data_IF_147278728899
#
_entry.id   IF_147278728899
#
_cell.length_a   1.000
_cell.length_b   1.000
_cell.length_c   1.000
_cell.angle_alpha   90.00
_cell.angle_beta   90.00
_cell.angle_gamma   90.00
#
_symmetry.space_group_name_H-M   'P 1'
#
loop_
_entity.id
_entity.type
_entity.pdbx_description
1 polymer ?
#
# COMPACT_ATOMS: atom_id res chain seq x y z
N UNK A 1 20.04 45.81 -6.06
CA UNK A 1 19.29 47.06 -4.94
C UNK A 1 18.29 48.13 -5.52
N UNK A 2 18.99 48.82 -6.65
CA UNK A 2 17.86 49.84 -7.61
C UNK A 2 16.67 49.56 -8.14
N UNK A 3 16.83 47.98 -8.68
CA UNK A 3 15.64 47.51 -9.49
C UNK A 3 14.84 47.30 -8.32
N UNK A 4 14.70 47.17 -7.29
CA UNK A 4 13.72 46.67 -6.58
C UNK A 4 12.86 47.36 -6.04
N UNK A 5 13.06 49.26 -6.20
CA UNK A 5 12.38 50.23 -5.82
C UNK A 5 11.19 50.28 -7.04
N UNK A 6 11.09 49.60 -7.90
CA UNK A 6 9.97 49.32 -9.40
C UNK A 6 9.76 47.84 -9.40
N UNK A 7 9.78 46.96 -8.34
CA UNK A 7 9.85 45.61 -8.55
C UNK A 7 9.76 45.32 -9.72
N UNK A 8 10.90 45.82 -10.73
CA UNK A 8 10.47 45.51 -11.97
C UNK A 8 10.84 43.71 -12.41
N UNK A 9 12.04 42.97 -11.16
CA UNK A 9 12.15 41.58 -10.98
C UNK A 9 11.06 40.63 -10.60
N UNK A 10 10.05 41.12 -9.89
CA UNK A 10 9.24 40.45 -9.25
C UNK A 10 7.80 40.48 -9.33
N UNK A 11 7.25 39.81 -10.89
CA UNK A 11 5.95 40.18 -11.49
C UNK A 11 4.69 39.33 -10.61
N UNK A 12 5.15 39.19 -9.30
CA UNK A 12 4.18 38.83 -8.02
C UNK A 12 4.13 39.54 -6.98
N UNK A 13 4.74 40.76 -7.12
CA UNK A 13 4.87 42.15 -6.78
C UNK A 13 4.17 43.59 -7.09
N UNK A 14 3.63 44.11 -6.53
CA UNK A 14 3.18 45.59 -7.10
C UNK A 14 4.34 46.24 -7.87
N UNK A 15 3.70 46.79 -9.04
CA UNK A 15 4.81 47.11 -10.21
C UNK A 15 4.91 48.91 -10.17
N UNK A 16 5.74 49.55 -9.36
CA UNK A 16 5.69 50.99 -9.27
C UNK A 16 6.76 51.76 -10.43
N UNK A 17 5.91 52.94 -11.26
CA UNK A 17 6.64 53.72 -12.04
C UNK A 17 7.74 54.05 -11.65
N UNK A 18 8.48 54.03 -12.58
CA UNK A 18 9.90 54.98 -12.12
C UNK A 18 10.15 56.12 -11.57
N UNK A 19 9.09 56.80 -12.20
CA UNK A 19 8.54 58.65 -11.79
C UNK A 19 8.17 58.82 -10.26
N UNK A 20 7.73 57.55 -9.87
CA UNK A 20 7.46 57.46 -8.61
C UNK A 20 8.41 57.46 -7.18
N UNK A 21 9.66 57.13 -7.73
CA UNK A 21 10.83 57.03 -7.43
C UNK A 21 11.34 57.94 -6.95
N UNK A 22 11.48 58.86 -5.77
CA UNK A 22 12.22 59.95 -5.57
C UNK A 22 13.64 59.60 -5.32
N UNK A 23 14.50 61.02 -5.85
CA UNK A 23 15.91 60.69 -5.85
C UNK A 23 16.45 62.09 -5.18
N UNK A 24 16.75 61.26 -3.65
CA UNK A 24 17.71 62.81 -2.93
C UNK A 24 18.80 63.60 -3.24
N UNK A 25 19.71 62.66 -3.61
CA UNK A 25 21.22 62.65 -3.62
C UNK A 25 22.03 61.73 -5.03
N UNK A 26 21.91 62.29 -5.87
CA UNK A 26 22.88 61.20 -6.89
C UNK A 26 22.07 61.70 -8.23
N UNK A 27 22.80 60.81 -9.17
CA UNK A 27 21.97 60.50 -10.61
C UNK A 27 20.50 60.14 -10.69
N UNK A 28 19.68 60.60 -11.16
CA UNK A 28 18.24 60.95 -11.64
C UNK A 28 17.61 59.74 -11.71
N UNK A 29 16.67 58.81 -10.89
CA UNK A 29 16.29 57.40 -11.13
C UNK A 29 15.61 57.46 -12.62
N UNK A 30 15.13 57.80 -12.94
CA UNK A 30 14.32 57.79 -14.33
C UNK A 30 15.53 57.77 -15.16
N UNK A 31 16.43 58.40 -15.26
CA UNK A 31 17.56 57.81 -15.99
C UNK A 31 18.06 56.98 -15.69
N UNK A 32 19.18 56.30 -14.64
CA UNK A 32 18.90 54.89 -14.61
C UNK A 32 18.20 53.85 -14.77
N UNK A 33 16.59 53.77 -14.50
CA UNK A 33 16.04 53.09 -15.33
C UNK A 33 16.05 52.38 -16.73
N UNK A 34 15.85 53.90 -17.64
CA UNK A 34 16.28 54.00 -18.87
C UNK A 34 16.96 53.14 -19.09
N UNK A 35 18.48 53.49 -18.44
CA UNK A 35 19.43 52.60 -19.09
C UNK A 35 19.61 51.10 -18.92
N UNK A 36 18.79 50.86 -17.44
CA UNK A 36 19.42 50.05 -16.70
C UNK A 36 17.88 48.75 -16.95
N UNK A 37 16.97 49.03 -17.20
CA UNK A 37 15.31 48.10 -17.52
C UNK A 37 15.64 47.29 -18.27
N UNK A 38 16.40 46.75 -19.64
CA UNK A 38 16.33 45.87 -20.55
C UNK A 38 17.53 44.82 -19.46
N UNK A 39 18.56 45.03 -18.97
CA UNK A 39 18.87 44.05 -17.97
C UNK A 39 18.44 43.75 -16.83
N UNK A 40 17.51 44.68 -16.25
CA UNK A 40 16.54 44.18 -15.00
C UNK A 40 15.52 43.10 -15.98
N UNK A 41 15.02 43.26 -16.55
CA UNK A 41 13.59 42.37 -16.81
C UNK A 41 14.48 41.40 -17.72
N UNK A 42 15.68 41.13 -17.89
CA UNK A 42 16.27 39.94 -18.14
C UNK A 42 16.63 39.52 -16.55
N UNK A 43 16.68 39.88 -15.86
CA UNK A 43 16.77 39.60 -13.93
C UNK A 43 15.71 39.15 -13.54
N UNK A 44 14.05 39.52 -14.41
CA UNK A 44 12.71 38.75 -13.79
C UNK A 44 13.16 37.57 -14.21
N UNK A 45 13.63 36.89 -15.27
CA UNK A 45 13.55 35.36 -15.82
C UNK A 45 14.60 34.53 -14.75
N UNK A 46 15.84 35.34 -14.27
CA UNK A 46 16.94 34.73 -12.77
C UNK A 46 15.33 34.28 -11.84
N UNK A 47 15.20 35.23 -11.52
CA UNK A 47 14.21 35.32 -9.82
C UNK A 47 13.43 34.53 -10.42
N UNK A 48 12.30 34.23 -11.33
CA UNK A 48 11.65 33.14 -11.37
C UNK A 48 12.17 31.68 -11.50
N UNK A 49 13.47 32.12 -12.56
CA UNK A 49 13.98 30.40 -12.66
C UNK A 49 14.14 29.92 -11.24
N UNK A 50 14.76 30.87 -10.00
CA UNK A 50 15.48 30.60 -8.38
C UNK A 50 14.18 30.33 -8.01
N UNK A 51 13.00 30.69 -7.81
CA UNK A 51 11.77 30.36 -7.30
C UNK A 51 11.15 29.09 -7.94
N UNK A 52 11.47 28.63 -8.85
CA UNK A 52 10.75 27.42 -9.18
C UNK A 52 12.11 26.42 -8.84
N UNK A 53 12.94 26.72 -8.79
CA UNK A 53 13.83 25.52 -8.28
C UNK A 53 14.15 25.58 -6.79
N UNK A 54 13.95 26.50 -5.90
CA UNK A 54 13.38 26.81 -4.48
C UNK A 54 12.02 25.81 -4.06
N UNK A 55 11.13 25.87 -5.48
CA UNK A 55 9.73 24.92 -4.98
C UNK A 55 10.42 23.32 -5.11
N UNK A 56 10.74 23.52 -6.30
CA UNK A 56 10.83 22.11 -6.88
C UNK A 56 12.20 21.23 -5.34
N UNK A 57 13.06 21.70 -4.84
CA UNK A 57 13.87 21.40 -3.69
C UNK A 57 12.94 21.36 -2.77
N UNK A 58 11.95 22.17 -2.07
CA UNK A 58 10.97 21.75 -0.99
C UNK A 58 10.37 20.52 -1.70
N UNK A 59 9.54 20.91 -2.70
CA UNK A 59 8.30 19.51 -2.72
C UNK A 59 9.36 18.19 -2.54
N UNK A 60 10.59 18.12 -3.24
CA UNK A 60 11.37 17.14 -3.28
C UNK A 60 11.82 16.55 -2.09
N UNK A 61 12.15 17.61 -1.09
CA UNK A 61 12.19 17.41 0.56
C UNK A 61 11.05 16.44 1.35
N UNK A 62 9.99 17.51 0.99
CA UNK A 62 8.87 16.65 1.32
C UNK A 62 8.40 15.43 0.63
N UNK A 63 9.07 15.24 -0.16
CA UNK A 63 8.65 13.99 -0.74
C UNK A 63 9.38 12.58 -0.16
N UNK A 64 10.91 13.07 -0.09
CA UNK A 64 11.69 12.07 1.08
C UNK A 64 11.44 11.78 2.40
N UNK A 65 10.48 12.82 2.64
CA UNK A 65 9.85 12.60 4.58
C UNK A 65 8.57 11.76 4.31
N UNK A 66 8.26 11.72 3.03
CA UNK A 66 6.35 11.30 3.32
C UNK A 66 5.39 11.98 3.20
N UNK A 67 5.50 13.10 2.96
CA UNK A 67 4.39 14.43 3.25
C UNK A 67 3.82 14.98 2.25
N UNK A 68 4.24 14.84 1.01
CA UNK A 68 3.44 14.19 -0.40
C UNK A 68 3.84 13.03 -0.63
N UNK A 69 2.79 12.19 -0.88
CA UNK A 69 2.52 11.26 -1.80
C UNK A 69 2.21 10.96 -3.51
N UNK A 70 2.14 9.43 -4.19
CA UNK A 70 2.40 10.11 -5.62
C UNK A 70 0.72 11.12 -6.16
N UNK A 71 -0.26 9.78 -4.97
CA UNK A 71 -1.60 10.39 -5.16
C UNK A 71 -2.02 12.31 -5.17
N UNK A 72 -1.23 12.27 -3.96
CA UNK A 72 -1.33 13.52 -4.02
C UNK A 72 -1.23 15.40 -5.53
N UNK A 73 0.20 14.28 -5.59
CA UNK A 73 0.68 15.16 -6.82
C UNK A 73 0.14 14.82 -8.30
N UNK A 74 -0.58 13.81 -8.30
CA UNK A 74 -1.60 13.72 -9.39
C UNK A 74 -2.72 13.97 -9.57
N UNK A 75 -2.91 14.62 -8.17
CA UNK A 75 -4.26 15.05 -8.07
C UNK A 75 -4.69 16.43 -7.63
N UNK A 76 -3.63 16.85 -7.59
CA UNK A 76 -3.33 18.46 -7.65
C UNK A 76 -2.59 19.17 -8.40
N UNK A 77 -3.30 20.28 -9.56
CA UNK A 77 -2.98 21.27 -10.13
C UNK A 77 -1.49 21.12 -9.43
N UNK A 78 -1.31 22.35 -8.50
CA UNK A 78 -0.20 22.99 -8.20
C UNK A 78 1.58 21.92 -8.06
N UNK A 79 1.16 20.87 -7.24
CA UNK A 79 2.05 19.37 -7.35
C UNK A 79 2.75 19.00 -8.92
N UNK A 80 1.25 18.78 -9.65
CA UNK A 80 1.47 17.87 -10.54
C UNK A 80 2.33 19.40 -11.84
N UNK A 81 2.08 20.25 -11.79
CA UNK A 81 2.58 21.49 -12.57
C UNK A 81 4.27 21.54 -12.25
N UNK A 82 5.02 21.25 -11.07
CA UNK A 82 6.46 21.18 -10.65
C UNK A 82 7.03 19.85 -11.14
N UNK A 83 5.90 18.51 -11.29
CA UNK A 83 6.35 17.17 -11.25
C UNK A 83 6.45 16.70 -12.60
N UNK A 84 5.75 17.45 -13.49
CA UNK A 84 5.65 17.35 -14.86
C UNK A 84 6.80 18.19 -15.67
N UNK A 85 7.45 18.65 -14.95
CA UNK A 85 8.71 19.34 -15.14
C UNK A 85 10.26 18.89 -14.71
N UNK A 86 10.00 18.00 -13.51
CA UNK A 86 10.88 17.33 -13.07
C UNK A 86 10.73 15.83 -12.49
N UNK A 87 9.71 15.18 -13.77
CA UNK A 87 9.33 13.78 -13.08
C UNK A 87 10.42 12.98 -12.71
N UNK A 88 11.83 12.65 -13.28
CA UNK A 88 12.39 11.99 -12.89
C UNK A 88 13.05 11.85 -11.47
N UNK A 89 12.91 13.17 -11.18
CA UNK A 89 14.14 13.65 -9.76
C UNK A 89 13.13 13.56 -8.47
N UNK A 90 11.85 13.55 -9.08
CA UNK A 90 10.32 13.54 -7.85
C UNK A 90 9.92 11.69 -8.25
N UNK A 91 10.45 10.84 -9.02
CA UNK A 91 9.96 9.60 -9.23
C UNK A 91 10.94 9.04 -8.35
N UNK A 92 12.30 9.02 -8.50
CA UNK A 92 13.69 8.95 -7.90
C UNK A 92 13.52 8.97 -6.25
N UNK A 93 13.14 10.47 -6.02
CA UNK A 93 12.88 10.45 -4.55
C UNK A 93 11.17 9.98 -4.05
N UNK A 94 10.34 9.29 -4.67
CA UNK A 94 9.06 8.73 -4.00
C UNK A 94 10.18 7.11 -4.10
N UNK A 95 10.65 6.89 -5.13
CA UNK A 95 11.18 5.25 -4.65
C UNK A 95 12.33 5.09 -3.59
N UNK A 96 13.07 6.44 -3.14
CA UNK A 96 14.22 6.13 -2.22
C UNK A 96 13.50 6.35 -1.15
N UNK A 97 12.60 7.08 -0.71
CA UNK A 97 11.25 7.01 0.61
C UNK A 97 10.91 5.90 0.56
N UNK A 98 9.83 5.01 -0.85
CA UNK A 98 9.48 3.68 -0.58
C UNK A 98 10.81 2.82 -0.01
N UNK A 99 11.88 2.85 -0.26
CA UNK A 99 12.83 1.90 -0.07
C UNK A 99 13.40 2.31 1.31
N UNK A 100 13.22 2.98 2.08
CA UNK A 100 13.90 3.83 3.20
C UNK A 100 12.86 2.56 4.35
N UNK A 101 11.23 3.37 3.50
CA UNK A 101 9.99 2.80 4.57
C UNK A 101 10.34 1.21 4.13
N UNK A 102 10.47 0.17 3.78
CA UNK A 102 10.93 -0.73 3.49
C UNK A 102 11.45 -1.36 4.01
N UNK A 103 12.94 -0.52 4.58
CA UNK A 103 13.76 -1.19 5.49
C UNK A 103 13.63 -0.64 7.08
N UNK A 104 13.33 0.07 7.08
CA UNK A 104 12.66 0.95 8.66
C UNK A 104 11.67 -0.45 8.78
N UNK A 105 10.58 -0.90 8.04
CA UNK A 105 9.53 -1.71 8.30
C UNK A 105 10.24 -3.32 8.93
N UNK A 106 11.06 -3.41 7.69
CA UNK A 106 12.05 -5.07 7.76
C UNK A 106 12.80 -5.30 9.40
N UNK A 107 13.37 -3.76 9.55
CA UNK A 107 13.96 -3.39 11.10
C UNK A 107 12.84 -3.98 12.22
N UNK A 108 12.39 -2.92 12.23
CA UNK A 108 11.20 -3.16 13.33
C UNK A 108 10.87 -4.89 13.57
N UNK A 109 10.39 -5.23 12.31
CA UNK A 109 9.66 -6.83 12.11
C UNK A 109 10.36 -7.41 12.71
N UNK A 110 11.67 -7.33 12.57
CA UNK A 110 13.21 -8.00 13.00
C UNK A 110 13.56 -7.95 14.31
N UNK A 111 13.21 -6.82 14.96
CA UNK A 111 12.87 -6.37 16.35
C UNK A 111 11.98 -6.92 17.28
N UNK A 112 10.98 -7.42 16.33
CA UNK A 112 9.64 -8.01 17.16
C UNK A 112 9.10 -6.37 17.88
N UNK A 113 9.01 -5.28 17.49
CA UNK A 113 8.05 -4.61 17.53
C UNK A 113 6.45 -4.33 16.70
N UNK A 114 6.51 -5.52 15.76
CA UNK A 114 5.37 -5.78 15.04
C UNK A 114 5.64 -6.97 14.61
N UNK A 115 4.47 -7.39 14.49
CA UNK A 115 4.60 -8.81 13.14
C UNK A 115 3.51 -8.25 12.28
N UNK A 116 3.63 -8.84 10.96
CA UNK A 116 2.49 -8.62 9.89
C UNK A 116 1.21 -9.90 10.36
N UNK A 117 -0.09 -8.77 9.93
CA UNK A 117 -1.40 -9.51 10.11
C UNK A 117 -1.62 -9.96 8.76
N UNK A 118 -1.87 -11.60 8.82
CA UNK A 118 -2.29 -11.73 7.60
C UNK A 118 -3.98 -12.23 7.88
N UNK A 119 -5.23 -11.20 7.24
CA UNK A 119 -6.26 -11.39 6.88
C UNK A 119 -7.16 -12.35 5.68
N UNK A 120 -7.32 -12.76 5.55
CA UNK A 120 -8.01 -13.88 4.70
C UNK A 120 -9.49 -13.85 4.48
N UNK A 121 -10.44 -12.99 3.78
CA UNK A 121 -11.49 -12.56 3.07
C UNK A 121 -12.42 -13.72 2.25
N UNK A 122 -12.98 -14.35 2.15
CA UNK A 122 -13.63 -15.48 1.51
C UNK A 122 -15.15 -15.38 0.93
N UNK A 123 -15.70 -15.76 0.28
CA UNK A 123 -17.30 -15.79 0.45
C UNK A 123 -17.61 -15.35 -1.51
N UNK A 124 -18.89 -15.68 -1.89
CA UNK A 124 -19.13 -16.05 -3.05
C UNK A 124 -19.38 -14.72 -3.77
N UNK A 125 -18.78 -14.89 -5.68
CA UNK A 125 -19.15 -13.32 -6.17
C UNK A 125 -19.87 -12.45 -5.89
N UNK A 126 -19.61 -11.36 -5.75
CA UNK A 126 -20.57 -10.29 -5.79
C UNK A 126 -21.08 -10.00 -4.47
N UNK A 127 -20.73 -10.68 -3.43
CA UNK A 127 -21.24 -10.60 -2.23
C UNK A 127 -20.37 -9.53 -1.40
N UNK A 128 -19.76 -8.81 -1.59
CA UNK A 128 -18.75 -7.58 -1.12
C UNK A 128 -17.92 -7.78 -0.09
N UNK A 129 -17.20 -8.90 -0.65
CA UNK A 129 -15.40 -9.08 -0.22
C UNK A 129 -14.67 -7.94 -0.51
N UNK A 130 -14.40 -7.09 -1.33
CA UNK A 130 -13.15 -6.10 -1.90
C UNK A 130 -14.17 -4.76 -1.06
N UNK A 131 -15.26 -4.34 -1.13
CA UNK A 131 -15.84 -3.18 -0.01
C UNK A 131 -15.55 -3.81 1.11
N UNK A 132 -15.66 -4.98 1.83
CA UNK A 132 -15.76 -4.92 3.47
C UNK A 132 -13.89 -5.23 3.68
N UNK A 133 -13.09 -5.46 2.99
CA UNK A 133 -11.55 -5.14 2.78
C UNK A 133 -11.45 -4.02 3.04
N UNK A 134 -11.36 -3.19 1.86
CA UNK A 134 -11.50 -2.25 1.65
C UNK A 134 -11.75 -1.16 2.88
N UNK A 135 -12.86 -0.97 3.57
CA UNK A 135 -13.66 -0.57 4.54
C UNK A 135 -12.39 -0.83 5.68
N UNK A 136 -12.20 -2.16 6.12
CA UNK A 136 -11.31 -2.43 7.58
C UNK A 136 -9.84 -1.75 7.01
N UNK A 137 -9.27 -1.97 5.44
CA UNK A 137 -8.30 -0.98 5.31
C UNK A 137 -8.33 0.28 5.84
N UNK A 138 -8.94 0.92 5.43
CA UNK A 138 -9.50 2.41 5.60
C UNK A 138 -9.26 2.67 7.05
N UNK A 139 -10.09 1.96 7.91
CA UNK A 139 -10.03 2.44 9.73
C UNK A 139 -8.86 1.84 9.89
N UNK A 140 -8.25 1.07 9.67
CA UNK A 140 -6.77 0.39 9.95
C UNK A 140 -5.80 1.55 10.06
N UNK A 141 -5.67 2.23 8.23
CA UNK A 141 -5.01 3.42 8.43
C UNK A 141 -5.64 4.98 9.01
N UNK A 142 -6.41 5.17 9.15
CA UNK A 142 -7.14 5.88 9.63
C UNK A 142 -7.15 6.35 11.46
N UNK A 143 -7.02 5.08 11.96
CA UNK A 143 -6.41 4.45 13.60
C UNK A 143 -4.90 5.10 13.35
N UNK A 144 -4.03 4.29 12.60
CA UNK A 144 -2.75 4.75 12.38
C UNK A 144 -2.42 5.84 12.43
N UNK A 145 -3.07 6.49 11.28
CA UNK A 145 -2.81 8.01 11.36
C UNK A 145 -3.67 9.34 12.37
N UNK A 146 -4.57 8.40 13.19
CA UNK A 146 -4.64 9.10 14.01
C UNK A 146 -3.66 9.99 15.23
N UNK A 147 -2.47 8.55 15.14
CA UNK A 147 -1.52 8.55 16.03
C UNK A 147 0.08 9.20 15.34
N UNK A 148 -0.42 9.46 14.28
CA UNK A 148 1.00 10.42 14.03
C UNK A 148 1.61 9.55 12.48
N UNK A 149 1.63 8.34 12.43
CA UNK A 149 2.03 7.16 11.63
C UNK A 149 1.45 7.93 10.41
N UNK A 150 1.49 7.29 8.76
CA UNK A 150 0.92 7.47 7.35
C UNK A 150 1.25 6.40 6.90
N UNK A 151 0.38 5.51 7.69
CA UNK A 151 0.01 4.36 6.83
C UNK A 151 -0.65 4.46 5.15
N UNK A 152 -0.20 3.44 4.31
CA UNK A 152 -0.31 3.52 2.79
C UNK A 152 -1.12 2.03 2.74
N UNK A 153 -1.92 1.94 1.53
CA UNK A 153 -2.50 0.68 0.71
C UNK A 153 -1.68 0.62 -0.49
N UNK A 154 -1.50 -0.66 -0.80
CA UNK A 154 -0.65 -0.54 -1.88
C UNK A 154 -1.52 -1.83 -2.37
N UNK A 155 -2.51 -1.55 -3.84
CA UNK A 155 -3.21 -2.87 -3.99
C UNK A 155 -2.36 -3.88 -5.25
N UNK A 156 -2.38 -4.32 -4.99
CA UNK A 156 -1.58 -5.88 -6.08
C UNK A 156 -2.22 -5.86 -7.18
N UNK A 157 -1.50 -5.78 -8.35
CA UNK A 157 -1.78 -6.04 -9.62
C UNK A 157 -1.64 -7.78 -10.04
N UNK A 158 -2.95 -8.46 -10.98
CA UNK A 158 -3.25 -9.86 -11.01
C UNK A 158 -2.25 -10.68 -11.52
N UNK A 159 -1.16 -9.97 -12.43
CA UNK A 159 -0.03 -10.46 -12.92
C UNK A 159 1.03 -10.67 -11.88
N UNK A 160 1.72 -9.45 -11.38
CA UNK A 160 2.99 -9.13 -10.66
C UNK A 160 2.64 -8.77 -9.35
N UNK A 161 1.90 -9.46 -8.35
CA UNK A 161 1.19 -8.51 -7.38
C UNK A 161 2.62 -7.25 -6.61
N UNK A 162 3.88 -7.72 -6.69
CA UNK A 162 4.64 -6.83 -5.81
C UNK A 162 5.58 -5.79 -6.68
N UNK A 163 5.36 -5.81 -7.83
CA UNK A 163 5.79 -4.93 -8.95
C UNK A 163 6.14 -3.18 -8.87
N UNK A 164 5.14 -3.03 -7.90
CA UNK A 164 4.96 -1.59 -8.19
C UNK A 164 4.82 -1.04 -6.64
N UNK A 165 4.77 -2.24 -5.45
CA UNK A 165 5.26 -1.98 -4.02
C UNK A 165 6.08 -0.96 -3.69
N UNK A 166 5.95 -0.13 -3.23
CA UNK A 166 7.01 0.96 -2.66
C UNK A 166 6.90 1.09 -1.40
N UNK A 167 7.12 0.36 -0.24
CA UNK A 167 7.18 0.24 1.44
C UNK A 167 5.88 -0.27 2.26
N UNK A 168 4.70 0.36 1.53
CA UNK A 168 3.23 0.15 2.02
C UNK A 168 3.21 -0.58 2.95
N UNK A 169 2.77 -0.30 4.05
CA UNK A 169 2.81 -1.42 5.51
C UNK A 169 1.37 -2.08 5.06
N UNK A 170 0.23 -1.46 4.58
CA UNK A 170 -1.04 -2.15 3.78
C UNK A 170 -0.71 -3.17 2.60
N UNK A 171 -0.90 -4.08 2.31
CA UNK A 171 -0.82 -4.80 1.15
C UNK A 171 -2.19 -5.58 0.62
N UNK A 172 -2.84 -4.95 -0.53
CA UNK A 172 -4.16 -5.64 -0.62
C UNK A 172 -3.82 -6.60 -2.10
N UNK A 173 -4.33 -7.70 -1.53
CA UNK A 173 -4.57 -8.60 -2.67
C UNK A 173 -5.56 -9.16 -3.44
N UNK A 174 -6.40 -8.01 -4.22
CA UNK A 174 -7.89 -8.48 -3.96
C UNK A 174 -7.67 -9.54 -5.61
N UNK A 175 -8.97 -10.78 -5.31
CA UNK A 175 -8.70 -11.52 -6.04
C UNK A 175 -8.01 -12.16 -6.97
N UNK A 176 -6.72 -12.21 -6.40
CA UNK A 176 -5.19 -12.69 -7.07
C UNK A 176 -5.52 -14.18 -6.81
N UNK A 177 -5.82 -14.69 -8.34
CA UNK A 177 -5.33 -16.06 -8.85
C UNK A 177 -4.29 -16.98 -7.37
N UNK A 178 -4.74 -17.74 -6.94
CA UNK A 178 -3.55 -18.63 -6.05
C UNK A 178 -2.50 -19.04 -6.93
N UNK A 179 -2.43 -18.81 -8.21
CA UNK A 179 -1.52 -19.13 -9.31
C UNK A 179 -0.99 -17.77 -9.30
N UNK A 180 -1.10 -16.86 -8.76
CA UNK A 180 -0.29 -15.62 -9.59
C UNK A 180 0.97 -15.54 -8.80
N UNK A 181 1.30 -16.48 -7.28
CA UNK A 181 2.84 -16.50 -7.26
C UNK A 181 3.06 -18.02 -7.11
N UNK A 182 4.01 -18.48 -6.83
CA UNK A 182 4.48 -19.86 -6.81
C UNK A 182 4.18 -20.34 -4.93
N UNK A 183 4.28 -21.29 -4.87
CA UNK A 183 4.15 -21.62 -3.31
C UNK A 183 4.91 -20.73 -2.47
N UNK A 184 6.60 -21.11 -3.00
CA UNK A 184 7.78 -20.28 -1.60
C UNK A 184 7.06 -18.79 -1.87
N UNK A 185 7.00 -18.36 -2.72
CA UNK A 185 6.66 -16.62 -3.09
C UNK A 185 5.61 -16.88 -1.82
N UNK A 186 4.65 -17.11 -1.82
CA UNK A 186 3.60 -17.24 -1.06
C UNK A 186 3.81 -17.53 0.54
N UNK A 187 4.87 -18.23 0.79
CA UNK A 187 5.44 -18.67 2.10
C UNK A 187 6.30 -17.29 2.33
N UNK A 188 6.91 -17.19 2.02
CA UNK A 188 7.83 -15.93 2.32
C UNK A 188 7.09 -14.27 2.52
N UNK A 189 6.01 -14.11 1.55
CA UNK A 189 5.15 -12.94 2.14
C UNK A 189 4.44 -13.06 2.99
N UNK A 190 3.68 -14.28 3.51
CA UNK A 190 2.70 -14.37 4.34
C UNK A 190 3.62 -14.24 5.65
N UNK A 191 4.63 -14.84 5.59
CA UNK A 191 5.19 -14.88 6.97
C UNK A 191 4.89 -13.74 8.23
N UNK A 192 4.70 -14.08 9.35
CA UNK A 192 4.89 -12.94 9.95
C UNK A 192 5.88 -12.31 10.66
N UNK A 193 6.87 -12.89 10.78
CA UNK A 193 8.01 -12.45 11.93
C UNK A 193 9.38 -12.43 10.95
N UNK A 194 9.41 -12.65 9.21
CA UNK A 194 10.80 -12.41 8.55
C UNK A 194 10.33 -11.52 7.53
N UNK A 195 11.23 -10.59 7.64
CA UNK A 195 11.30 -9.43 6.58
C UNK A 195 11.74 -10.68 5.40
N UNK A 196 11.65 -10.55 3.70
CA UNK A 196 12.01 -11.46 3.07
C UNK A 196 12.26 -10.61 1.95
N UNK A 197 12.98 -10.83 0.70
CA UNK A 197 13.01 -10.03 -0.54
C UNK A 197 12.23 -11.18 -1.38
N UNK A 198 11.50 -10.48 -1.98
CA UNK A 198 10.05 -10.49 -3.11
C UNK A 198 10.85 -10.39 -4.79
N UNK A 199 10.40 -11.19 -5.52
CA UNK A 199 10.50 -11.36 -7.10
C UNK A 199 9.76 -10.31 -7.44
N UNK A 200 10.05 -9.66 -8.14
CA UNK A 200 9.54 -8.58 -9.15
C UNK A 200 9.77 -8.50 -10.56
N UNK A 201 9.17 -7.70 -11.77
CA UNK A 201 9.85 -8.05 -12.86
C UNK A 201 10.83 -7.45 -13.58
N UNK A 202 10.77 -6.09 -12.97
CA UNK A 202 12.28 -5.22 -12.92
C UNK A 202 13.10 -4.93 -12.45
N UNK A 203 12.93 -4.76 -10.99
CA UNK A 203 13.63 -4.95 -9.61
C UNK A 203 13.11 -5.91 -8.62
N UNK A 204 13.47 -7.05 -7.96
CA UNK A 204 13.38 -7.42 -6.50
C UNK A 204 13.15 -6.08 -5.56
N UNK A 205 12.58 -6.37 -4.83
CA UNK A 205 12.01 -5.87 -3.78
C UNK A 205 13.11 -6.79 -2.51
N UNK A 206 13.91 -6.25 -1.91
CA UNK A 206 14.70 -6.11 -1.26
C UNK A 206 14.74 -7.01 0.12
N UNK A 207 13.32 -5.75 0.83
CA UNK A 207 13.22 -6.26 2.16
C UNK A 207 11.27 -6.23 1.76
N UNK A 208 10.86 -7.22 2.09
CA UNK A 208 9.02 -6.68 2.07
C UNK A 208 8.57 -7.31 3.71
N UNK A 209 8.11 -6.23 4.19
CA UNK A 209 7.65 -6.27 5.67
C UNK A 209 6.42 -5.28 6.01
N UNK A 210 5.34 -5.90 5.40
CA UNK A 210 4.08 -5.14 5.71
C UNK A 210 3.68 -5.76 7.27
N UNK A 211 2.52 -4.28 7.36
CA UNK A 211 1.80 -4.61 8.99
C UNK A 211 0.57 -5.29 8.66
N UNK A 212 -0.11 -4.64 7.40
CA UNK A 212 -1.54 -5.65 7.29
C UNK A 212 -1.40 -5.95 6.03
N UNK A 213 -1.70 -7.39 5.65
CA UNK A 213 -1.62 -7.85 4.47
C UNK A 213 -3.03 -8.55 4.41
N UNK A 214 -4.10 -8.00 3.32
CA UNK A 214 -5.18 -8.68 3.26
C UNK A 214 -5.60 -9.53 1.80
N UNK A 215 -6.42 -10.27 1.98
CA UNK A 215 -6.19 -11.20 0.82
C UNK A 215 -7.67 -11.18 0.13
N UNK A 216 -7.93 -11.48 -0.97
CA UNK A 216 -9.75 -11.66 -0.64
C UNK A 216 -9.59 -12.57 -2.09
N UNK A 217 -10.47 -13.35 -1.77
CA UNK A 217 -10.71 -15.00 -2.69
C UNK A 217 -12.51 -15.16 -2.72
N UNK A 218 -12.76 -16.03 -3.90
CA UNK A 218 -14.02 -16.50 -3.81
C UNK A 218 -14.11 -17.89 -3.42
N UNK A 219 -12.86 -18.32 -2.98
CA UNK A 219 -12.87 -19.93 -2.30
C UNK A 219 -12.04 -19.58 -1.07
N UNK A 220 -12.49 -20.60 -0.02
CA UNK A 220 -11.90 -20.75 1.03
C UNK A 220 -10.12 -20.84 1.15
N UNK A 221 -9.54 -20.69 2.27
CA UNK A 221 -7.88 -20.34 1.76
C UNK A 221 -7.11 -21.39 2.00
N UNK A 222 -7.76 -23.14 2.28
CA UNK A 222 -7.61 -24.03 2.27
C UNK A 222 -7.47 -24.79 0.45
N UNK A 223 -8.59 -24.64 0.08
CA UNK A 223 -8.88 -24.67 -1.74
C UNK A 223 -7.64 -23.52 -1.94
N UNK A 224 -7.81 -22.58 -1.57
CA UNK A 224 -7.21 -21.45 -2.27
C UNK A 224 -5.42 -21.91 -2.36
N UNK A 225 -4.61 -22.21 -0.79
CA UNK A 225 -3.63 -22.98 -1.22
C UNK A 225 -3.25 -23.79 -1.60
N UNK A 226 -3.87 -25.46 -1.55
CA UNK A 226 -3.80 -25.89 -2.28
C UNK A 226 -3.73 -26.15 -4.19
N UNK A 227 -4.42 -24.89 -4.31
CA UNK A 227 -3.82 -24.46 -6.13
C UNK A 227 -2.49 -23.92 -6.19
N UNK A 228 -2.43 -23.47 -4.81
CA UNK A 228 -0.91 -22.51 -5.25
C UNK A 228 -0.20 -23.38 -4.98
N UNK A 229 0.13 -24.55 -4.64
CA UNK A 229 1.12 -25.84 -4.32
C UNK A 229 0.70 -26.07 -5.51
N UNK A 230 0.40 -26.52 -6.12
CA UNK A 230 0.60 -27.31 -8.00
C UNK A 230 0.90 -26.76 -9.26
N UNK A 231 0.93 -24.67 -8.58
CA UNK A 231 2.18 -24.50 -9.98
C UNK A 231 3.52 -24.58 -9.83
N UNK A 232 3.67 -25.30 -8.50
CA UNK A 232 5.14 -25.46 -8.11
C UNK A 232 5.93 -26.85 -7.92
N UNK A 233 4.51 -28.09 -8.39
CA UNK A 233 4.96 -29.10 -8.28
C UNK A 233 5.36 -29.49 -6.93
N UNK A 234 5.29 -28.16 -5.70
CA UNK A 234 5.53 -28.85 -4.11
C UNK A 234 4.81 -29.56 -3.67
N UNK A 235 5.32 -30.29 -2.61
CA UNK A 235 4.91 -31.44 -1.53
C UNK A 235 5.18 -30.68 -0.22
N UNK A 236 4.20 -29.05 -0.35
CA UNK A 236 4.79 -28.28 0.99
C UNK A 236 3.00 -28.22 1.82
N UNK A 237 3.27 -29.22 3.01
CA UNK A 237 2.34 -28.89 3.89
C UNK A 237 1.10 -27.85 4.02
N UNK A 238 -0.36 -28.18 3.52
CA UNK A 238 -0.79 -27.12 3.75
C UNK A 238 -1.00 -25.67 5.11
N UNK A 239 -0.89 -26.32 6.15
CA UNK A 239 -0.49 -26.07 7.54
C UNK A 239 0.14 -24.98 7.44
N UNK A 240 1.78 -24.85 6.20
CA UNK A 240 2.48 -23.69 6.20
C UNK A 240 1.76 -23.01 5.93
N UNK A 241 0.74 -22.66 4.76
CA UNK A 241 -0.16 -21.80 4.40
C UNK A 241 -0.93 -21.00 5.84
N UNK A 242 -1.86 -21.78 5.81
CA UNK A 242 -2.98 -21.78 7.35
C UNK A 242 -2.66 -21.18 8.21
N UNK A 243 -1.02 -21.21 8.88
CA UNK A 243 -0.79 -21.20 10.01
C UNK A 243 -0.17 -20.05 10.25
N UNK A 244 0.13 -19.11 9.07
CA UNK A 244 0.35 -17.91 8.46
C UNK A 244 -0.70 -17.02 8.67
N UNK A 245 -2.32 -17.46 8.62
CA UNK A 245 -3.62 -16.57 8.27
C UNK A 245 -3.81 -16.41 10.26
N UNK A 246 -3.87 -14.69 10.37
CA UNK A 246 -4.22 -14.34 11.77
C UNK A 246 -5.56 -14.69 11.60
N UNK A 247 -6.48 -14.11 10.43
CA UNK A 247 -7.42 -14.53 10.82
C UNK A 247 -8.12 -14.93 9.22
N UNK A 248 -9.50 -16.04 8.80
CA UNK A 248 -10.21 -15.82 8.38
C UNK A 248 -11.67 -15.28 8.51
N UNK A 249 -11.89 -14.68 7.76
CA UNK A 249 -13.75 -14.10 7.26
C UNK A 249 -14.57 -14.50 5.94
N UNK A 250 -15.23 -15.29 6.45
CA UNK A 250 -16.42 -15.79 5.51
C UNK A 250 -17.50 -14.47 5.14
N UNK A 251 -17.79 -14.03 4.09
CA UNK A 251 -18.37 -13.43 3.83
C UNK A 251 -19.91 -13.88 3.68
N UNK A 252 -20.94 -13.68 4.15
CA UNK A 252 -21.94 -14.30 3.63
C UNK A 252 -23.38 -13.74 3.25
N UNK A 253 -24.69 -14.32 2.82
CA UNK A 253 -25.85 -13.56 2.65
C UNK A 253 -26.90 -14.41 3.99
N UNK A 254 -27.53 -13.67 5.48
CA UNK A 254 -28.29 -14.74 5.45
C UNK A 254 -29.41 -13.51 6.05
N UNK A 255 -30.86 -13.75 4.93
CA UNK A 255 -32.18 -13.00 5.02
C UNK A 255 -31.83 -11.15 4.41
N UNK A 256 -30.97 -11.48 3.40
CA UNK A 256 -30.43 -10.23 2.42
C UNK A 256 -29.91 -9.28 3.41
N UNK A 257 -29.11 -9.88 4.23
CA UNK A 257 -28.28 -8.74 5.17
C UNK A 257 -26.75 -9.60 5.13
N UNK A 258 -25.53 -8.91 4.75
CA UNK A 258 -24.47 -8.95 4.78
C UNK A 258 -23.94 -10.04 6.40
N UNK A 259 -23.39 -10.77 6.60
CA UNK A 259 -23.13 -11.22 8.03
C UNK A 259 -22.00 -11.65 7.69
N UNK A 260 -20.59 -11.66 8.66
CA UNK A 260 -19.07 -11.88 8.84
C UNK A 260 -18.79 -12.54 9.20
N UNK A 261 -18.45 -13.80 9.06
CA UNK A 261 -17.86 -15.10 10.32
C UNK A 261 -16.47 -14.92 10.20
N UNK A 262 -16.05 -14.34 11.30
CA UNK A 262 -14.90 -13.55 12.03
C UNK A 262 -14.31 -15.34 12.23
N UNK A 263 -12.48 -15.45 12.02
CA UNK A 263 -12.26 -16.53 12.76
C UNK A 263 -10.84 -16.71 12.95
N UNK A 264 -10.10 -16.27 14.11
CA UNK A 264 -9.14 -17.01 14.85
C UNK A 264 -8.06 -18.20 14.33
N UNK A 265 -7.09 -17.91 13.59
CA UNK A 265 -6.45 -19.14 13.20
C UNK A 265 -5.29 -19.19 14.23
N UNK A 266 -5.50 -20.29 14.71
CA UNK A 266 -4.73 -21.25 15.45
C UNK A 266 -4.36 -22.48 15.52
N UNK A 267 -3.64 -23.00 16.58
CA UNK A 267 -2.94 -24.52 16.67
C UNK A 267 -4.24 -25.34 17.14
N UNK A 268 -5.00 -26.26 16.45
CA UNK A 268 -6.55 -27.02 16.97
C UNK A 268 -5.72 -29.02 17.12
N UNK A 269 -6.48 -29.18 17.70
CA UNK A 269 -6.36 -30.71 17.45
C UNK A 269 -6.29 -31.28 16.02
N UNK A 270 -5.56 -32.15 15.69
CA UNK A 270 -5.03 -32.48 14.03
C UNK A 270 -6.62 -32.99 13.64
N UNK A 271 -7.47 -32.55 12.72
CA UNK A 271 -8.30 -33.28 12.40
C UNK A 271 -8.15 -33.37 10.46
N UNK A 272 -8.71 -34.35 10.00
CA UNK A 272 -8.42 -34.71 8.47
C UNK A 272 -9.54 -33.62 7.75
N UNK A 273 -8.76 -33.28 6.86
CA UNK A 273 -9.50 -32.20 6.06
C UNK A 273 -9.81 -33.51 4.66
N UNK A 274 -10.75 -33.11 4.42
CA UNK A 274 -11.27 -33.96 2.67
C UNK A 274 -11.49 -33.00 1.84
N UNK A 275 -10.73 -33.68 0.55
CA UNK A 275 -10.65 -32.32 0.00
C UNK A 275 -12.24 -31.98 -1.45
N UNK A 276 -11.58 -31.21 -1.60
CA UNK A 276 -12.56 -29.99 -2.41
C UNK A 276 -12.91 -31.29 -3.75
N UNK A 277 -14.42 -31.55 -3.71
CA UNK A 277 -14.46 -32.26 -5.14
C UNK A 277 -14.12 -31.52 -6.12
N UNK A 278 -13.23 -31.56 -7.35
CA UNK A 278 -13.43 -30.32 -8.65
C UNK A 278 -14.53 -30.53 -9.22
N UNK A 279 -15.78 -29.78 -10.06
CA UNK A 279 -16.53 -29.88 -10.99
C UNK A 279 -16.03 -30.43 -11.93
N UNK A 280 -16.68 -31.47 -12.62
CA UNK A 280 -15.91 -32.21 -13.54
C UNK A 280 -16.33 -31.62 -14.77
N UNK A 281 -16.39 -30.26 -15.06
CA UNK A 281 -17.22 -29.49 -15.95
C UNK A 281 -16.28 -28.15 -16.27
N UNK A 282 -14.90 -28.44 -16.75
CA UNK A 282 -14.17 -27.30 -17.74
C UNK A 282 -13.14 -28.15 -18.43
N UNK A 283 -13.18 -29.67 -18.65
CA UNK A 283 -11.89 -30.12 -19.50
C UNK A 283 -12.57 -30.40 -20.84
N UNK A 284 -12.54 -29.96 -21.78
CA UNK A 284 -12.43 -30.63 -23.32
C UNK A 284 -11.50 -31.47 -23.42
N UNK A 285 -11.61 -32.36 -23.63
CA UNK A 285 -9.88 -33.53 -24.13
C UNK A 285 -9.45 -33.35 -25.14
N UNK A 286 -8.38 -32.62 -24.89
CA UNK A 286 -7.29 -32.40 -26.14
C UNK A 286 -6.12 -33.46 -25.85
N UNK A 287 -5.87 -34.37 -26.82
CA UNK A 287 -4.87 -35.16 -27.54
C UNK A 287 -3.54 -34.78 -25.74
N UNK A 288 -3.44 -36.02 -25.48
CA UNK A 288 -2.19 -36.20 -24.17
C UNK A 288 -2.38 -36.09 -23.05
N UNK A 289 -4.32 -36.89 -22.50
CA UNK A 289 -4.22 -37.09 -21.02
C UNK A 289 -2.95 -38.12 -20.31
N UNK A 290 -2.42 -37.33 -19.64
CA UNK A 290 -1.75 -37.55 -18.38
C UNK A 290 -2.72 -38.13 -17.74
N UNK A 291 -3.10 -39.07 -16.84
CA UNK A 291 -4.06 -39.25 -16.17
C UNK A 291 -3.38 -39.57 -14.43
N UNK A 292 -3.59 -38.20 -13.87
CA UNK A 292 -2.92 -37.93 -12.98
C UNK A 292 -4.39 -38.43 -11.95
N UNK A 293 -4.10 -39.83 -12.10
CA UNK A 293 -4.82 -40.52 -10.38
C UNK A 293 -3.44 -40.30 -9.52
N UNK A 294 -3.70 -39.48 -8.77
CA UNK A 294 -2.92 -39.09 -7.78
C UNK A 294 -3.44 -39.19 -6.32
N UNK A 295 -3.65 -40.79 -5.96
CA UNK A 295 -3.53 -41.32 -4.31
C UNK A 295 -4.44 -39.89 -3.28
N UNK A 296 -5.56 -40.06 -3.19
CA UNK A 296 -6.52 -39.24 -2.17
C UNK A 296 -5.80 -39.94 -1.04
N UNK A 297 -4.85 -39.17 -0.15
CA UNK A 297 -4.88 -39.26 1.42
C UNK A 297 -5.53 -38.40 2.21
N UNK A 298 -5.99 -38.84 2.79
CA UNK A 298 -6.12 -37.76 4.27
C UNK A 298 -4.98 -36.62 4.46
N UNK A 299 -5.04 -35.41 4.86
CA UNK A 299 -3.97 -34.81 4.95
C UNK A 299 -4.60 -33.98 6.43
N UNK A 300 -3.97 -34.24 7.50
CA UNK A 300 -4.41 -33.68 8.55
C UNK A 300 -3.64 -32.29 8.65
N UNK A 301 -4.80 -31.34 9.21
CA UNK A 301 -4.11 -30.10 9.80
C UNK A 301 -4.47 -29.60 10.97
N UNK A 302 -2.99 -29.46 11.54
CA UNK A 302 -2.91 -28.39 12.74
C UNK A 302 -3.29 -27.13 13.49
N UNK A 303 -3.40 -26.23 12.34
CA UNK A 303 -3.82 -25.12 12.09
C UNK A 303 -5.27 -25.00 11.61
N UNK A 304 -6.35 -23.88 12.56
CA UNK A 304 -7.80 -23.94 11.90
C UNK A 304 -8.34 -22.80 12.75
N UNK A 305 -9.39 -22.41 12.70
CA UNK A 305 -10.15 -21.84 13.42
C UNK A 305 -10.30 -22.07 14.97
N UNK A 306 -9.46 -21.55 15.75
CA UNK A 306 -9.28 -21.93 17.14
C UNK A 306 -11.06 -20.94 17.85
N UNK A 307 -10.90 -19.63 17.49
CA UNK A 307 -12.62 -19.18 17.91
C UNK A 307 -12.98 -18.71 16.63
N UNK A 308 -14.42 -18.08 16.69
CA UNK A 308 -15.32 -17.65 15.47
C UNK A 308 -16.44 -17.19 16.09
N UNK A 309 -16.68 -15.94 15.69
CA UNK A 309 -17.82 -15.41 16.09
C UNK A 309 -18.47 -14.67 14.88
N UNK A 310 -19.49 -14.62 14.91
CA UNK A 310 -20.47 -13.90 13.63
C UNK A 310 -21.01 -12.70 13.68
N UNK A 311 -20.42 -11.65 12.63
CA UNK A 311 -20.42 -10.06 13.00
C UNK A 311 -21.71 -9.33 11.99
N UNK A 312 -22.01 -8.20 12.04
CA UNK A 312 -22.24 -7.17 11.27
C UNK A 312 -20.62 -6.41 10.69
N UNK A 313 -21.14 -5.81 9.69
CA UNK A 313 -19.40 -5.43 9.41
C UNK A 313 -18.54 -4.60 10.09
N UNK A 314 -19.60 -3.83 11.06
CA UNK A 314 -18.68 -2.76 12.15
C UNK A 314 -18.59 -3.88 12.76
N UNK A 315 -18.97 -4.85 13.95
CA UNK A 315 -17.94 -5.77 13.91
C UNK A 315 -17.56 -6.49 13.85
N UNK A 316 -16.92 -6.95 12.73
CA UNK A 316 -15.88 -7.64 12.15
C UNK A 316 -15.10 -6.24 11.82
N UNK A 317 -14.97 -5.50 11.82
CA UNK A 317 -13.82 -4.17 11.38
C UNK A 317 -13.12 -3.99 12.76
N UNK A 318 -14.15 -4.06 13.78
CA UNK A 318 -13.82 -3.75 14.90
C UNK A 318 -12.76 -5.20 15.75
N UNK A 319 -13.02 -6.08 15.32
CA UNK A 319 -12.29 -7.88 15.90
C UNK A 319 -11.12 -7.48 15.54
N UNK A 320 -11.30 -7.61 13.86
CA UNK A 320 -10.01 -7.51 13.45
C UNK A 320 -8.99 -6.44 13.63
N UNK A 321 -9.29 -4.92 13.49
CA UNK A 321 -8.93 -4.11 14.69
C UNK A 321 -7.96 -4.70 15.53
N UNK A 322 -8.56 -4.97 16.42
CA UNK A 322 -8.01 -5.70 17.40
C UNK A 322 -6.80 -6.45 17.77
N UNK A 323 -7.14 -7.33 16.83
CA UNK A 323 -6.45 -8.58 16.35
C UNK A 323 -4.78 -7.96 15.59
N UNK A 324 -5.24 -7.17 14.76
CA UNK A 324 -3.58 -5.87 13.78
C UNK A 324 -3.18 -5.15 15.32
N UNK A 325 -3.97 -4.55 16.34
CA UNK A 325 -3.68 -3.35 17.46
C UNK A 325 -2.38 -4.69 18.32
N UNK A 326 -2.89 -6.35 18.56
CA UNK A 326 -1.91 -6.90 19.34
C UNK A 326 -0.72 -6.87 18.56
N UNK A 327 -0.77 -7.54 17.07
CA UNK A 327 0.09 -7.58 16.02
C UNK A 327 0.99 -6.20 15.80
N UNK A 328 1.08 -4.83 16.05
CA UNK A 328 1.66 -3.64 15.64
C UNK A 328 1.24 -2.93 17.08
N UNK A 329 1.58 -3.54 18.72
CA UNK A 329 1.61 -2.86 19.58
C UNK A 329 2.80 -1.55 19.33
N UNK A 330 3.59 -1.05 18.72
CA UNK A 330 4.46 0.05 18.40
C UNK A 330 3.45 1.32 18.29
N UNK A 331 2.03 0.71 17.18
CA UNK A 331 1.22 1.96 16.86
C UNK A 331 0.02 1.75 17.78
N UNK A 332 -0.27 2.28 18.47
CA UNK A 332 -1.64 2.68 19.31
C UNK A 332 -2.71 2.32 17.89
N UNK A 333 -3.22 1.40 17.66
CA UNK A 333 -4.60 1.28 17.14
C UNK A 333 -5.51 1.32 18.04
N UNK A 334 -6.00 2.30 18.20
CA UNK A 334 -6.97 2.40 19.36
C UNK A 334 -8.55 1.62 18.63
N UNK A 335 -8.80 0.78 19.24
CA UNK A 335 -10.57 0.97 18.91
C UNK A 335 -11.54 2.48 18.89
N UNK A 336 -12.17 3.56 17.88
CA UNK A 336 -12.67 4.37 18.30
C UNK A 336 -13.80 3.45 19.41
N UNK A 337 -13.98 4.01 20.20
CA UNK A 337 -14.95 3.16 21.19
C UNK A 337 -15.92 3.91 20.68
N UNK A 338 -17.02 2.87 20.12
CA UNK A 338 -18.12 3.76 20.00
C UNK A 338 -18.87 3.01 21.35
N UNK A 339 -18.99 4.60 21.83
CA UNK A 339 -20.18 4.63 22.85
C UNK A 339 -21.62 4.09 22.92
N UNK A 340 -22.09 3.36 23.70
CA UNK A 340 -23.35 2.70 24.28
C UNK A 340 -23.40 2.35 25.16
#
# INVERSE_FOLDING_TARGET
MLSYLTHVKYADKHQYAPSEVATVRGPDYLGIDAQRRETWLKGRAHVKKKIVAENFEDMRERVLQGEITRDQIMLTDELFDIYSRHQREIDDALSAYGQRRAYRAAAKLRAGEFSTHVVFVHGDAGIGKTRFATDFITEAINAANAHGERWQVYRAATGNPLDDWRGEEVLLLDDLRASAMDANDWLLLLDPYNASPAKARYKNKGEVAPRLIVITATIEPVEFFYYARQKGNVDEALDQFIRRLASVVKVYRADDINRYLVQHIGKIEPYEWHQCSVPTAAHTPGMYGNAYHQNVGSRELTYGPETSAEHDAEGAVAELLGGLAVRSPDVPLALIGGAA
#
